data_IF_043224375321
#
_entry.id   IF_043224375321
#
_cell.length_a   1.000
_cell.length_b   1.000
_cell.length_c   1.000
_cell.angle_alpha   90.00
_cell.angle_beta   90.00
_cell.angle_gamma   90.00
#
_symmetry.space_group_name_H-M   'P 1'
#
loop_
_entity.id
_entity.type
_entity.pdbx_description
1 polymer ?
#
# COMPACT_ATOMS: atom_id res chain seq x y z
N UNK A 1 9.51 9.01 3.73
CA UNK A 1 9.62 7.48 4.06
C UNK A 1 7.82 7.00 4.02
N UNK A 2 8.00 5.94 3.55
CA UNK A 2 6.14 5.05 3.97
C UNK A 2 6.13 5.00 4.68
N UNK A 3 4.99 4.86 5.44
CA UNK A 3 4.06 4.75 6.50
C UNK A 3 4.34 3.41 7.25
N UNK A 4 4.40 2.33 6.26
CA UNK A 4 4.58 1.27 6.65
C UNK A 4 5.73 0.53 5.33
N UNK A 5 7.27 0.09 5.83
CA UNK A 5 7.77 -0.52 4.87
C UNK A 5 8.54 -1.79 5.15
N UNK A 6 7.80 -2.75 4.52
CA UNK A 6 8.42 -4.31 4.33
C UNK A 6 9.40 -4.28 3.56
N UNK A 7 10.62 -4.33 4.02
CA UNK A 7 12.14 -4.42 3.33
C UNK A 7 12.94 -5.30 4.06
N UNK A 8 13.44 -6.14 2.89
CA UNK A 8 14.98 -6.61 3.49
C UNK A 8 15.67 -6.87 2.38
N UNK A 9 16.80 -6.53 2.88
CA UNK A 9 18.13 -7.39 1.88
C UNK A 9 19.38 -8.08 2.08
N UNK A 10 20.02 -8.44 1.12
CA UNK A 10 21.41 -8.90 1.15
C UNK A 10 22.46 -8.19 0.98
N UNK A 11 22.44 -7.33 -0.02
CA UNK A 11 23.33 -6.27 0.06
C UNK A 11 24.15 -5.05 0.23
N UNK A 12 23.18 -4.68 0.77
CA UNK A 12 23.46 -3.16 1.51
C UNK A 12 23.27 -2.99 3.09
N UNK A 13 22.26 -3.38 3.25
CA UNK A 13 22.49 -3.20 4.94
C UNK A 13 22.46 -4.94 5.64
N UNK A 14 22.15 -5.76 4.66
CA UNK A 14 22.18 -7.11 5.29
C UNK A 14 20.81 -7.57 6.23
N UNK A 15 19.86 -7.21 6.29
CA UNK A 15 18.93 -6.98 7.27
C UNK A 15 17.67 -8.17 6.51
N UNK A 16 17.67 -9.11 7.52
CA UNK A 16 16.64 -10.14 7.06
C UNK A 16 15.36 -9.78 7.91
N UNK A 17 14.19 -9.48 6.48
CA UNK A 17 12.54 -9.46 6.89
C UNK A 17 11.74 -10.41 6.39
N UNK A 18 11.61 -11.44 6.12
CA UNK A 18 10.32 -11.68 5.58
C UNK A 18 9.78 -12.12 6.27
N UNK A 19 8.35 -11.66 5.95
CA UNK A 19 7.24 -11.82 6.05
C UNK A 19 5.93 -13.07 5.96
N UNK A 20 5.60 -13.45 6.63
CA UNK A 20 4.75 -14.60 6.23
C UNK A 20 3.39 -14.59 6.64
N UNK A 21 2.87 -14.30 7.64
CA UNK A 21 1.72 -13.27 7.52
C UNK A 21 1.49 -12.13 8.42
N UNK A 22 0.92 -11.34 7.71
CA UNK A 22 0.70 -10.36 8.34
C UNK A 22 -0.66 -9.54 7.66
N UNK A 23 -0.91 -8.74 9.35
CA UNK A 23 -2.57 -8.13 8.53
C UNK A 23 -2.43 -6.73 9.02
N UNK A 24 -2.89 -6.09 8.03
CA UNK A 24 -2.74 -4.45 8.32
C UNK A 24 -4.02 -4.00 8.17
N UNK A 25 -5.03 -3.94 9.36
CA UNK A 25 -6.05 -3.76 9.40
C UNK A 25 -6.88 -2.62 10.10
N UNK A 26 -8.01 -1.74 10.09
CA UNK A 26 -8.43 -0.25 10.80
C UNK A 26 -7.50 0.56 11.03
N UNK A 27 -6.67 1.04 10.14
CA UNK A 27 -5.60 2.01 10.79
C UNK A 27 -5.96 3.60 9.66
N UNK A 28 -5.72 4.59 10.27
CA UNK A 28 -5.70 5.65 9.30
C UNK A 28 -4.78 6.19 9.16
N UNK A 29 -4.17 6.47 7.96
CA UNK A 29 -3.31 7.27 7.27
C UNK A 29 -3.53 8.38 7.01
N UNK A 30 -3.07 9.45 7.62
CA UNK A 30 -3.25 10.93 7.15
C UNK A 30 -2.30 11.38 6.86
N UNK A 31 -2.45 11.97 5.26
CA UNK A 31 -1.33 12.59 4.38
C UNK A 31 0.24 12.16 4.64
N UNK A 32 0.33 10.93 4.39
CA UNK A 32 2.07 10.02 4.79
C UNK A 32 2.24 10.24 3.28
N UNK A 33 3.89 10.00 3.16
CA UNK A 33 4.59 10.05 2.11
C UNK A 33 3.99 8.94 1.34
N UNK A 34 4.02 8.71 -0.06
CA UNK A 34 3.73 7.37 -0.78
C UNK A 34 4.85 7.39 -1.37
N UNK A 35 4.77 5.68 -1.67
CA UNK A 35 3.15 4.65 -1.70
C UNK A 35 3.25 4.69 0.63
N UNK A 36 2.29 4.47 0.56
CA UNK A 36 1.53 4.49 1.94
C UNK A 36 2.30 3.21 2.72
N UNK A 37 1.77 2.31 1.97
CA UNK A 37 2.31 0.96 2.46
C UNK A 37 3.44 0.22 1.21
N UNK A 38 4.72 -0.06 1.63
CA UNK A 38 5.97 -0.48 0.72
C UNK A 38 6.03 -1.64 0.88
N UNK A 39 6.03 -2.57 0.09
CA UNK A 39 6.28 -3.89 0.09
C UNK A 39 7.31 -4.05 -0.97
N UNK A 40 8.72 -4.31 -0.39
CA UNK A 40 9.41 -3.52 -1.48
C UNK A 40 11.07 -4.18 -0.79
N UNK A 41 11.57 -5.90 -0.82
CA UNK A 41 12.17 -6.44 -0.92
C UNK A 41 13.41 -6.30 -1.81
N UNK A 42 14.29 -6.11 -1.41
CA UNK A 42 15.19 -5.74 -2.53
C UNK A 42 15.99 -7.30 -2.55
N UNK A 43 15.12 -8.16 -3.55
CA UNK A 43 15.71 -9.46 -3.95
C UNK A 43 15.65 -9.49 -5.71
N UNK A 44 17.00 -9.46 -6.13
CA UNK A 44 17.81 -9.89 -7.48
C UNK A 44 17.61 -10.66 -8.41
N UNK A 45 16.38 -11.56 -8.05
CA UNK A 45 16.06 -12.58 -8.88
C UNK A 45 14.69 -12.71 -8.40
N UNK A 46 13.95 -12.72 -9.74
CA UNK A 46 12.49 -12.57 -9.73
C UNK A 46 11.64 -13.47 -9.47
N UNK A 47 12.43 -15.26 -9.24
CA UNK A 47 11.56 -15.86 -9.71
C UNK A 47 11.10 -16.45 -8.65
N UNK A 48 10.77 -15.90 -6.88
CA UNK A 48 10.09 -16.41 -5.89
C UNK A 48 9.81 -15.31 -4.96
N UNK A 49 8.50 -15.14 -4.68
CA UNK A 49 8.04 -14.46 -3.80
C UNK A 49 9.03 -14.68 -2.14
N UNK A 50 9.23 -12.99 -1.80
CA UNK A 50 9.69 -13.12 -0.44
C UNK A 50 8.81 -13.20 0.21
N UNK A 51 7.65 -12.53 0.13
CA UNK A 51 6.42 -12.23 0.93
C UNK A 51 5.97 -12.96 0.82
N UNK A 52 4.76 -13.47 2.10
CA UNK A 52 3.75 -14.05 1.81
C UNK A 52 2.84 -13.87 2.41
N UNK A 53 1.60 -14.14 2.10
CA UNK A 53 0.19 -13.60 2.77
C UNK A 53 -0.26 -12.35 3.90
N UNK A 54 0.46 -11.38 3.21
CA UNK A 54 -0.25 -9.89 3.65
C UNK A 54 -1.86 -9.62 3.27
N UNK A 55 -2.03 -8.87 3.97
CA UNK A 55 -3.70 -8.66 4.05
C UNK A 55 -3.50 -6.89 4.44
N UNK A 56 -4.26 -6.30 3.72
CA UNK A 56 -4.62 -4.73 3.68
C UNK A 56 -5.65 -4.47 3.90
N UNK A 57 -6.24 -4.56 4.72
CA UNK A 57 -8.01 -4.46 5.12
C UNK A 57 -8.88 -3.74 5.68
N UNK A 58 -9.56 -2.75 5.32
CA UNK A 58 -10.62 -2.07 5.99
C UNK A 58 -9.61 -0.69 6.30
N UNK A 59 -9.09 -0.54 5.97
CA UNK A 59 -8.15 1.09 5.98
C UNK A 59 -8.44 2.13 5.57
N UNK A 60 -7.98 3.18 5.81
CA UNK A 60 -8.66 4.48 5.62
C UNK A 60 -7.20 5.42 5.17
N UNK A 61 -7.47 6.27 4.20
CA UNK A 61 -6.32 6.73 3.54
C UNK A 61 -6.62 8.03 3.05
N UNK A 62 -6.23 8.95 3.76
CA UNK A 62 -5.78 10.41 3.47
C UNK A 62 -4.59 10.65 2.30
N UNK A 63 -5.11 10.80 0.76
CA UNK A 63 -3.54 10.72 0.02
C UNK A 63 -3.19 12.18 0.03
N UNK A 64 -1.66 12.09 -0.25
CA UNK A 64 -1.20 13.04 -0.92
C UNK A 64 -1.42 13.70 -2.56
N UNK A 65 -0.91 12.62 -2.77
CA UNK A 65 -0.97 12.32 -4.44
C UNK A 65 -2.33 11.19 -4.81
N UNK A 66 -1.85 9.92 -4.57
CA UNK A 66 -2.36 9.02 -5.61
C UNK A 66 -1.67 7.23 -5.01
N UNK A 67 -0.75 7.39 -4.44
CA UNK A 67 0.07 5.75 -4.50
C UNK A 67 -0.04 5.45 -3.07
N UNK A 68 -1.43 4.49 -2.78
CA UNK A 68 -1.66 4.23 -1.62
C UNK A 68 -0.56 2.68 -0.92
N UNK A 69 -0.61 2.36 -2.47
CA UNK A 69 0.11 0.40 -1.86
C UNK A 69 0.92 0.17 -3.19
N UNK A 70 2.55 0.05 -2.63
CA UNK A 70 3.09 -0.84 -3.74
C UNK A 70 3.02 -2.40 -3.10
N UNK A 71 2.75 -3.22 -4.26
CA UNK A 71 3.05 -4.30 -3.73
C UNK A 71 4.38 -5.20 -4.42
N UNK A 72 5.43 -5.65 -4.01
CA UNK A 72 6.60 -6.34 -4.80
C UNK A 72 6.80 -7.77 -4.33
N UNK A 73 7.12 -8.69 -5.26
CA UNK A 73 7.66 -10.29 -4.33
C UNK A 73 6.63 -10.78 -3.37
N UNK A 74 5.54 -10.69 -3.29
CA UNK A 74 4.83 -11.23 -2.77
C UNK A 74 3.33 -12.29 -3.19
N UNK A 75 3.51 -13.79 -2.62
CA UNK A 75 2.49 -14.40 -2.82
C UNK A 75 1.23 -14.17 -1.69
N UNK A 76 -0.31 -14.14 -2.50
CA UNK A 76 -0.98 -14.41 -1.45
C UNK A 76 -1.37 -12.51 -0.77
N UNK A 77 -1.17 -11.85 -1.67
CA UNK A 77 -1.49 -9.95 -1.35
C UNK A 77 -3.18 -10.19 -1.42
N UNK A 78 -3.55 -9.46 -0.35
CA UNK A 78 -4.98 -9.40 0.44
C UNK A 78 -4.85 -7.73 -0.54
N UNK A 79 -5.38 -6.92 -1.05
CA UNK A 79 -6.15 -5.26 -0.87
C UNK A 79 -7.70 -5.22 -0.87
N UNK A 80 -8.20 -5.46 0.57
CA UNK A 80 -9.59 -5.42 0.25
C UNK A 80 -10.47 -4.62 1.22
N UNK A 81 -11.35 -3.38 0.73
CA UNK A 81 -12.68 -2.74 1.78
C UNK A 81 -11.61 -1.61 1.80
N UNK A 82 -10.95 -1.26 1.43
CA UNK A 82 -10.04 -0.02 1.90
C UNK A 82 -10.81 1.11 1.65
N UNK A 83 -10.70 2.31 2.26
CA UNK A 83 -11.45 3.54 1.91
C UNK A 83 -10.27 4.63 1.59
N UNK A 84 -10.31 5.25 0.13
CA UNK A 84 -8.98 6.17 0.04
C UNK A 84 -9.73 7.69 -0.48
N UNK A 85 -8.90 8.33 0.07
CA UNK A 85 -9.64 9.38 0.10
C UNK A 85 -8.39 10.49 -0.98
N UNK A 86 -8.51 10.65 -2.19
CA UNK A 86 -7.32 11.33 -3.46
C UNK A 86 -8.03 12.67 -3.85
N UNK A 87 -7.26 13.53 -3.93
CA UNK A 87 -7.66 14.80 -5.31
C UNK A 87 -6.67 14.80 -6.32
N UNK A 88 -6.76 14.26 -7.51
CA UNK A 88 -8.13 13.79 -8.44
C UNK A 88 -8.21 12.45 -7.04
N UNK A 89 -9.38 12.00 -7.51
CA UNK A 89 -10.26 10.69 -7.35
C UNK A 89 -9.17 9.74 -8.08
N UNK A 90 -8.67 8.88 -7.01
CA UNK A 90 -7.78 7.62 -7.40
C UNK A 90 -8.88 6.56 -7.98
N UNK A 91 -8.15 5.44 -8.25
CA UNK A 91 -8.52 4.03 -8.57
C UNK A 91 -7.71 3.30 -8.22
N UNK A 92 -8.09 1.64 -8.18
CA UNK A 92 -7.40 0.44 -8.06
C UNK A 92 -5.70 0.77 -8.92
N UNK A 93 -6.41 1.07 -9.91
CA UNK A 93 -5.19 1.40 -10.93
C UNK A 93 -4.16 2.35 -11.26
N UNK A 94 -4.41 3.69 -10.66
CA UNK A 94 -3.57 4.59 -10.35
C UNK A 94 -3.26 4.85 -8.87
N UNK A 95 -3.61 3.61 -7.93
CA UNK A 95 -3.45 4.26 -6.43
C UNK A 95 -2.51 3.05 -5.72
N UNK A 96 -2.83 1.36 -6.33
CA UNK A 96 -2.26 0.42 -6.20
C UNK A 96 -1.10 0.17 -7.24
N UNK A 97 0.24 -0.57 -6.66
CA UNK A 97 1.15 -0.64 -7.97
C UNK A 97 1.42 -2.44 -7.30
N UNK A 98 1.52 -3.01 -8.01
CA UNK A 98 1.69 -4.82 -8.31
C UNK A 98 2.87 -5.16 -9.11
N UNK A 99 4.10 -5.88 -8.10
CA UNK A 99 5.00 -6.68 -9.48
C UNK A 99 5.48 -7.41 -9.08
N UNK A 100 5.47 -8.51 -9.92
CA UNK A 100 6.39 -9.88 -9.45
C UNK A 100 4.88 -10.19 -8.36
N UNK A 101 4.12 -10.59 -8.09
CA UNK A 101 2.89 -10.51 -7.13
C UNK A 101 2.29 -11.57 -7.77
N UNK A 102 2.02 -12.58 -6.84
CA UNK A 102 1.31 -13.97 -7.43
C UNK A 102 -0.30 -14.29 -6.16
N UNK A 103 -0.94 -15.22 -6.47
CA UNK A 103 -2.16 -14.66 -6.03
C UNK A 103 -2.92 -13.55 -5.26
N UNK A 104 -3.46 -12.80 -6.20
CA UNK A 104 -3.08 -11.04 -5.24
C UNK A 104 -5.06 -10.93 -5.83
N UNK A 105 -5.70 -10.48 -4.43
CA UNK A 105 -6.58 -9.89 -4.50
C UNK A 105 -7.07 -8.58 -4.33
N UNK A 106 -7.89 -8.03 -5.10
CA UNK A 106 -7.65 -6.40 -5.18
C UNK A 106 -9.34 -6.37 -4.95
N UNK A 107 -10.27 -6.15 -4.26
CA UNK A 107 -11.56 -5.76 -4.38
C UNK A 107 -12.06 -5.32 -2.98
N UNK A 108 -13.50 -4.48 -3.69
CA UNK A 108 -14.06 -3.91 -2.89
C UNK A 108 -13.31 -2.41 -2.17
N UNK A 109 -12.62 -1.68 -2.75
CA UNK A 109 -11.69 -0.66 -2.30
C UNK A 109 -12.61 0.71 -3.12
N UNK A 110 -12.68 1.73 -1.74
CA UNK A 110 -13.80 2.30 -2.39
C UNK A 110 -12.82 3.77 -2.12
N UNK A 111 -12.85 4.80 -3.32
CA UNK A 111 -12.07 5.80 -3.76
C UNK A 111 -13.01 6.92 -3.95
N UNK A 112 -12.91 8.10 -3.11
CA UNK A 112 -13.69 9.60 -2.31
C UNK A 112 -13.07 10.39 -2.86
N UNK A 113 -13.37 11.97 -3.14
CA UNK A 113 -12.60 12.91 -3.12
C UNK A 113 -12.27 13.26 -1.89
N UNK A 114 -11.19 13.70 -1.75
CA UNK A 114 -10.75 14.54 -0.60
C UNK A 114 -11.96 15.31 -0.12
N UNK A 115 -12.12 15.59 1.11
CA UNK A 115 -12.88 16.87 1.66
C UNK A 115 -12.43 17.85 1.76
N UNK A 116 -12.96 18.99 0.47
CA UNK A 116 -12.69 20.54 0.70
C UNK A 116 -12.47 21.27 1.79
N UNK A 117 -11.53 21.27 3.01
CA UNK A 117 -11.86 21.58 4.12
C UNK A 117 -11.83 23.47 3.92
N UNK A 118 -11.73 23.98 2.96
CA UNK A 118 -11.83 25.58 2.22
C UNK A 118 -12.68 26.33 1.85
N UNK A 119 -14.09 25.62 1.94
CA UNK A 119 -15.09 26.13 1.17
C UNK A 119 -15.97 26.84 2.21
N UNK A 120 -15.55 26.88 3.74
CA UNK A 120 -16.41 27.41 4.32
C UNK A 120 -15.69 28.38 5.38
N UNK A 121 -14.89 29.20 4.84
CA UNK A 121 -14.11 29.99 5.67
C UNK A 121 -14.22 31.45 4.74
N UNK A 122 -15.38 32.45 5.52
CA UNK A 122 -15.58 33.27 4.88
C UNK A 122 -14.74 34.16 5.01
N UNK A 123 -14.31 35.05 3.97
CA UNK A 123 -13.18 35.86 3.82
C UNK A 123 -13.47 37.00 4.68
#
# INVERSE_FOLDING_TARGET
MSAILLEDDARGWFESGCVRDMTIRNNQFNRCAEPVININPQNGVINTAVHQNIKIQGNHFVLRGKSSIKGQSTTGLSITGNTIYSDPIASDATSIKIINCEDVKINGNRYLQTPNVRKDIPR
#
